data_IF_318176356576
#
_entry.id   IF_318176356576
#
_cell.length_a   1.000
_cell.length_b   1.000
_cell.length_c   1.000
_cell.angle_alpha   90.00
_cell.angle_beta   90.00
_cell.angle_gamma   90.00
#
_symmetry.space_group_name_H-M   'P 1'
#
loop_
_entity.id
_entity.type
_entity.pdbx_description
1 polymer ?
#
# COMPACT_ATOMS: atom_id res chain seq x y z
N UNK A 1 -53.70 -27.72 38.43
CA UNK A 1 -52.60 -26.78 38.36
C UNK A 1 -52.20 -26.24 36.87
N UNK A 2 -52.33 -25.02 36.76
CA UNK A 2 -51.94 -24.58 35.59
C UNK A 2 -50.00 -24.40 35.29
N UNK A 3 -49.62 -25.24 33.93
CA UNK A 3 -48.32 -25.04 33.71
C UNK A 3 -48.10 -24.15 32.42
N UNK A 4 -48.73 -22.91 32.23
CA UNK A 4 -47.92 -21.97 31.12
C UNK A 4 -46.30 -22.17 31.53
N UNK A 5 -45.55 -22.69 30.19
CA UNK A 5 -44.29 -22.47 29.90
C UNK A 5 -44.43 -21.97 28.74
N UNK A 6 -43.87 -20.77 28.64
CA UNK A 6 -43.50 -19.81 27.67
C UNK A 6 -42.22 -19.97 26.72
N UNK A 7 -42.16 -20.31 25.66
CA UNK A 7 -41.95 -20.64 24.64
C UNK A 7 -40.64 -19.07 24.36
N UNK A 8 -39.07 -19.25 24.61
CA UNK A 8 -38.71 -18.72 24.40
C UNK A 8 -38.34 -18.27 22.99
N UNK A 9 -38.50 -17.51 21.50
CA UNK A 9 -38.10 -17.73 20.69
C UNK A 9 -36.42 -17.01 20.63
N UNK A 10 -35.75 -17.53 19.94
CA UNK A 10 -34.35 -17.20 19.76
C UNK A 10 -34.35 -16.67 18.58
N UNK A 11 -34.74 -15.39 18.29
CA UNK A 11 -34.23 -14.58 17.22
C UNK A 11 -32.70 -14.37 17.16
N UNK A 12 -32.47 -15.37 15.87
CA UNK A 12 -31.28 -15.46 15.42
C UNK A 12 -30.81 -13.92 14.64
N UNK A 13 -30.30 -12.63 15.00
CA UNK A 13 -30.15 -11.82 14.55
C UNK A 13 -28.69 -12.06 13.40
N UNK A 14 -29.36 -12.38 12.36
CA UNK A 14 -28.20 -12.32 10.86
C UNK A 14 -27.58 -11.04 10.63
N UNK A 15 -26.51 -10.97 11.70
CA UNK A 15 -25.93 -9.81 10.91
C UNK A 15 -25.17 -10.02 9.24
N UNK A 16 -26.25 -9.78 8.78
CA UNK A 16 -25.56 -9.00 7.34
C UNK A 16 -24.49 -8.03 7.63
N UNK A 17 -23.12 -8.87 7.16
CA UNK A 17 -22.00 -8.04 6.65
C UNK A 17 -22.22 -7.24 5.59
N UNK A 18 -22.40 -6.36 5.84
CA UNK A 18 -22.72 -5.15 4.67
C UNK A 18 -21.06 -5.19 4.08
N UNK A 19 -21.40 -5.33 3.19
CA UNK A 19 -20.01 -5.02 2.32
C UNK A 19 -19.44 -3.52 2.24
N UNK A 20 -17.97 -3.98 2.97
CA UNK A 20 -17.26 -2.50 2.91
C UNK A 20 -17.82 -1.37 2.34
N UNK A 21 -17.95 -0.52 2.83
CA UNK A 21 -18.83 0.81 2.17
C UNK A 21 -17.79 0.91 0.88
N UNK A 22 -18.17 1.09 -0.69
CA UNK A 22 -17.68 1.41 -1.60
C UNK A 22 -17.96 2.77 -1.54
N UNK A 23 -16.47 3.79 -2.20
CA UNK A 23 -16.12 4.78 -2.16
C UNK A 23 -17.69 5.78 -2.77
N UNK A 24 -18.43 6.76 -1.88
CA UNK A 24 -19.14 7.74 -2.58
C UNK A 24 -19.79 7.93 -4.03
N UNK A 25 -20.13 7.77 -4.54
CA UNK A 25 -20.75 8.42 -6.28
C UNK A 25 -20.59 10.08 -6.17
N UNK A 26 -20.31 10.50 -7.67
CA UNK A 26 -20.04 11.99 -7.39
C UNK A 26 -19.86 12.02 -8.72
N UNK A 27 -19.27 13.85 -8.91
CA UNK A 27 -18.92 14.34 -10.16
C UNK A 27 -17.96 13.88 -10.82
N UNK A 28 -18.24 13.41 -12.17
CA UNK A 28 -16.80 12.30 -12.81
C UNK A 28 -15.42 13.68 -12.97
N UNK A 29 -15.89 14.74 -13.02
CA UNK A 29 -15.13 16.34 -13.34
C UNK A 29 -14.61 16.50 -11.83
N UNK A 30 -15.36 15.91 -10.89
CA UNK A 30 -14.51 16.71 -9.50
C UNK A 30 -13.32 15.64 -9.44
N UNK A 31 -12.12 16.32 -8.33
CA UNK A 31 -11.19 15.74 -8.17
C UNK A 31 -11.38 14.90 -6.80
N UNK A 32 -12.83 15.08 -6.39
CA UNK A 32 -12.93 14.37 -4.63
C UNK A 32 -13.00 12.74 -4.77
N UNK A 33 -12.58 12.47 -3.68
CA UNK A 33 -12.17 10.62 -3.65
C UNK A 33 -14.13 9.90 -3.81
N UNK A 34 -14.00 9.28 -4.76
CA UNK A 34 -15.83 8.86 -5.37
C UNK A 34 -15.49 7.93 -6.17
N UNK A 35 -16.06 6.74 -6.50
CA UNK A 35 -16.55 5.53 -7.55
C UNK A 35 -15.85 6.52 -8.78
N UNK A 36 -15.16 6.16 -9.54
CA UNK A 36 -14.53 6.34 -11.17
C UNK A 36 -15.26 5.30 -11.83
N UNK A 37 -15.67 5.50 -12.98
CA UNK A 37 -15.43 4.59 -13.96
C UNK A 37 -15.91 5.29 -15.58
N UNK A 38 -15.19 4.84 -16.51
CA UNK A 38 -14.39 3.25 -16.71
C UNK A 38 -12.76 3.53 -16.17
N UNK A 39 -12.10 2.84 -15.97
CA UNK A 39 -12.92 1.37 -15.44
C UNK A 39 -12.75 1.70 -13.97
N UNK A 40 -13.59 0.83 -13.36
CA UNK A 40 -14.55 0.78 -11.52
C UNK A 40 -13.25 1.17 -10.96
N UNK A 41 -13.24 1.90 -9.81
CA UNK A 41 -12.25 2.26 -8.57
C UNK A 41 -12.91 2.94 -7.94
N UNK A 42 -11.87 3.43 -6.95
CA UNK A 42 -12.43 4.47 -5.78
C UNK A 42 -11.03 5.36 -6.31
N UNK A 43 -11.27 6.70 -6.37
CA UNK A 43 -10.22 7.37 -6.49
C UNK A 43 -10.62 8.65 -6.49
N UNK A 44 -9.67 9.42 -5.95
CA UNK A 44 -9.64 11.22 -5.49
C UNK A 44 -8.93 11.37 -4.21
N UNK A 45 -8.96 12.98 -4.00
CA UNK A 45 -8.22 13.60 -2.82
C UNK A 45 -9.47 13.09 -1.10
N UNK A 46 -8.67 12.51 -1.01
CA UNK A 46 -9.39 12.01 0.75
C UNK A 46 -9.25 13.64 1.90
N UNK A 47 -10.21 14.22 2.10
CA UNK A 47 -10.59 14.99 3.13
C UNK A 47 -10.33 14.28 4.66
N UNK A 48 -8.87 13.44 4.83
CA UNK A 48 -8.42 13.10 5.80
C UNK A 48 -7.69 13.34 6.74
N UNK A 49 -7.97 13.70 8.14
CA UNK A 49 -7.07 14.13 9.02
C UNK A 49 -5.94 12.60 9.14
N UNK A 50 -4.97 12.92 8.56
CA UNK A 50 -3.72 11.89 8.80
C UNK A 50 -3.97 11.76 10.20
N UNK A 51 -3.86 10.59 10.97
CA UNK A 51 -3.17 10.41 12.48
C UNK A 51 -1.94 10.51 12.83
N UNK A 52 -1.35 11.02 13.87
CA UNK A 52 -0.12 11.24 14.64
C UNK A 52 -0.18 9.76 14.94
N UNK A 53 0.79 9.75 15.55
CA UNK A 53 1.65 8.29 16.26
C UNK A 53 1.67 6.62 15.17
N UNK A 54 1.68 7.28 13.61
CA UNK A 54 1.55 5.55 12.97
C UNK A 54 3.05 5.52 12.06
N UNK A 55 3.45 4.86 11.62
CA UNK A 55 4.40 4.44 10.73
C UNK A 55 4.04 3.56 10.15
N UNK A 56 3.77 3.38 8.64
CA UNK A 56 2.96 2.90 7.38
C UNK A 56 3.65 2.63 6.10
N UNK A 57 3.96 1.31 5.68
CA UNK A 57 4.45 0.91 4.89
C UNK A 57 4.15 1.03 3.62
N UNK A 58 4.22 2.71 3.08
CA UNK A 58 3.02 3.22 1.58
C UNK A 58 3.30 2.57 0.40
N UNK A 59 4.59 2.28 0.10
CA UNK A 59 5.11 1.71 -1.17
C UNK A 59 6.16 0.13 -0.82
N UNK A 60 5.59 -0.39 -2.12
CA UNK A 60 6.80 -1.33 -2.27
C UNK A 60 6.90 -1.05 -3.97
N UNK A 61 7.29 -0.12 -4.25
CA UNK A 61 7.34 -0.06 -5.75
C UNK A 61 8.66 -0.28 -6.82
N UNK A 62 8.32 -0.51 -8.04
CA UNK A 62 9.94 0.21 -8.69
C UNK A 62 9.02 1.01 -9.70
N UNK A 63 9.69 2.30 -10.39
CA UNK A 63 8.71 3.13 -11.10
C UNK A 63 10.18 4.33 -11.51
N UNK A 64 10.00 4.12 -12.92
CA UNK A 64 10.78 5.09 -14.02
C UNK A 64 9.42 6.19 -14.20
N UNK A 65 9.02 6.82 -13.32
CA UNK A 65 7.78 8.03 -13.88
C UNK A 65 8.68 9.89 -13.36
N UNK A 66 8.51 10.20 -14.81
CA UNK A 66 9.28 11.58 -14.46
C UNK A 66 7.71 13.01 -14.43
N UNK A 67 6.80 12.13 -15.20
CA UNK A 67 5.85 12.97 -15.69
C UNK A 67 4.11 12.34 -15.76
N UNK A 68 3.11 13.03 -15.36
CA UNK A 68 1.62 11.72 -16.33
C UNK A 68 1.39 12.56 -17.21
N UNK A 69 1.25 11.19 -18.21
CA UNK A 69 0.86 11.27 -19.17
C UNK A 69 -0.70 11.31 -19.40
N UNK A 70 -1.93 11.16 -20.26
CA UNK A 70 -3.22 11.36 -20.76
C UNK A 70 -3.04 9.82 -19.35
N UNK A 71 -2.92 8.89 -19.60
CA UNK A 71 -3.30 7.25 -19.12
C UNK A 71 -1.61 6.89 -18.13
N UNK A 72 -1.81 6.23 -17.15
CA UNK A 72 -1.08 5.37 -16.32
C UNK A 72 -1.58 3.91 -16.05
N UNK A 73 -0.32 2.92 -15.90
CA UNK A 73 -0.89 1.85 -16.22
C UNK A 73 0.17 1.64 -14.80
N UNK A 74 -0.31 0.40 -13.97
CA UNK A 74 0.23 -0.34 -12.42
C UNK A 74 0.13 -1.80 -13.26
N UNK A 75 1.34 -2.29 -12.78
CA UNK A 75 1.06 -3.84 -12.82
C UNK A 75 1.52 -4.50 -11.82
N UNK A 76 0.93 -5.41 -11.10
CA UNK A 76 1.44 -6.26 -10.04
C UNK A 76 1.62 -7.89 -10.73
N UNK A 77 3.07 -8.09 -10.45
CA UNK A 77 3.43 -9.66 -10.54
C UNK A 77 2.05 -10.53 -9.66
N UNK A 78 1.86 -12.05 -10.31
CA UNK A 78 1.48 -12.81 -9.86
C UNK A 78 2.51 -13.27 -9.13
N UNK A 79 2.08 -13.70 -8.02
CA UNK A 79 2.71 -15.05 -7.03
C UNK A 79 1.83 -16.24 -6.89
N UNK A 80 2.51 -17.64 -7.00
CA UNK A 80 2.28 -19.05 -6.89
C UNK A 80 0.64 -18.37 -5.52
N UNK A 81 -0.11 -19.13 -5.89
CA UNK A 81 -1.28 -19.33 -4.54
C UNK A 81 -2.42 -17.65 -4.80
N UNK A 82 -1.36 -16.98 -5.20
CA UNK A 82 -2.17 -15.91 -5.35
C UNK A 82 -3.48 -15.85 -6.51
N UNK A 83 -4.63 -15.46 -6.18
CA UNK A 83 -5.29 -14.90 -7.34
C UNK A 83 -5.57 -13.63 -7.79
N UNK A 84 -5.98 -12.95 -6.50
CA UNK A 84 -6.21 -10.96 -6.77
C UNK A 84 -5.25 -10.44 -6.14
N UNK A 85 -4.33 -9.66 -6.08
CA UNK A 85 -4.23 -8.63 -5.11
C UNK A 85 -4.70 -7.37 -5.04
N UNK A 86 -4.88 -7.19 -3.15
CA UNK A 86 -5.97 -5.96 -3.05
C UNK A 86 -4.25 -4.96 -3.50
N UNK A 87 -4.62 -3.87 -3.79
CA UNK A 87 -3.39 -2.43 -4.36
C UNK A 87 -4.31 -1.22 -3.85
N UNK A 88 -3.25 -0.81 -3.46
CA UNK A 88 -3.77 0.78 -3.00
C UNK A 88 -2.45 1.57 -4.07
N UNK A 89 -2.65 2.85 -4.38
CA UNK A 89 -1.87 3.78 -4.66
C UNK A 89 -2.13 5.03 -3.84
N UNK A 90 -1.31 5.67 -3.72
CA UNK A 90 -1.44 7.19 -2.71
C UNK A 90 0.00 8.06 -3.10
N UNK A 91 -0.41 9.43 -3.09
CA UNK A 91 0.10 10.33 -3.10
C UNK A 91 0.08 11.23 -1.64
N UNK A 92 1.14 11.45 -0.88
CA UNK A 92 0.64 12.25 0.43
C UNK A 92 1.35 13.63 0.38
N UNK A 93 1.05 14.66 0.04
CA UNK A 93 1.70 15.87 0.05
C UNK A 93 0.96 16.86 1.56
N UNK A 94 1.68 18.31 1.64
CA UNK A 94 1.18 18.59 3.12
C UNK A 94 0.15 19.31 2.88
N UNK A 95 -0.57 19.71 1.82
CA UNK A 95 -1.89 20.13 1.39
C UNK A 95 -3.17 19.16 0.51
N UNK A 96 -2.34 17.96 0.21
CA UNK A 96 -3.33 17.22 -0.38
C UNK A 96 -3.24 15.21 -0.04
N UNK A 97 -4.29 14.80 0.27
CA UNK A 97 -4.36 12.92 0.36
C UNK A 97 -4.53 12.57 -1.08
N UNK A 98 -4.02 12.21 -1.98
CA UNK A 98 -4.37 10.86 -3.27
C UNK A 98 -4.42 9.80 -2.62
N UNK A 99 -5.87 9.27 -2.66
CA UNK A 99 -5.99 7.69 -2.83
C UNK A 99 -6.11 7.04 -3.81
N UNK A 100 -6.38 6.33 -4.43
CA UNK A 100 -6.87 5.21 -5.76
C UNK A 100 -6.77 3.86 -4.90
N UNK A 101 -8.24 2.84 -4.77
CA UNK A 101 -8.15 1.43 -4.36
C UNK A 101 -9.48 0.53 -5.17
N UNK A 102 -9.93 0.09 -4.68
CA UNK A 102 -10.67 -0.96 -5.46
C UNK A 102 -10.46 -1.15 -6.54
N UNK A 103 -9.70 -1.51 -6.72
CA UNK A 103 -8.71 -1.52 -8.64
C UNK A 103 -9.47 -2.71 -9.28
N UNK A 104 -10.11 -2.80 -10.54
CA UNK A 104 -10.50 -3.91 -10.97
C UNK A 104 -9.66 -4.22 -12.06
N UNK A 105 -8.51 -5.23 -11.72
CA UNK A 105 -7.26 -5.40 -12.34
C UNK A 105 -7.67 -6.60 -13.47
N UNK A 106 -6.91 -5.73 -14.62
CA UNK A 106 -6.94 -7.31 -15.47
C UNK A 106 -5.59 -8.25 -15.79
N UNK A 107 -5.91 -9.42 -15.95
CA UNK A 107 -4.97 -10.40 -15.79
C UNK A 107 -4.86 -11.02 -16.69
N UNK A 108 -3.60 -10.98 -17.36
CA UNK A 108 -2.74 -11.42 -18.66
C UNK A 108 -1.96 -12.65 -18.30
N UNK A 109 -2.35 -13.66 -17.12
CA UNK A 109 -1.34 -14.50 -16.94
C UNK A 109 -0.16 -14.38 -16.26
N UNK A 110 0.74 -13.66 -16.32
CA UNK A 110 1.84 -13.40 -15.73
C UNK A 110 2.17 -11.97 -14.71
N UNK A 111 0.84 -11.18 -14.88
CA UNK A 111 0.74 -10.19 -14.02
C UNK A 111 -0.55 -9.87 -14.29
N UNK A 112 -1.30 -8.84 -13.16
CA UNK A 112 -2.16 -8.18 -13.08
C UNK A 112 -2.47 -6.57 -13.64
N UNK A 113 -2.72 -6.04 -14.28
CA UNK A 113 -2.50 -4.57 -14.80
C UNK A 113 -3.98 -3.95 -14.78
N UNK A 114 -3.73 -2.67 -14.15
CA UNK A 114 -4.73 -1.50 -14.19
C UNK A 114 -4.27 0.00 -14.99
N UNK A 115 -5.50 0.12 -15.96
CA UNK A 115 -4.68 1.06 -16.51
C UNK A 115 -5.86 2.72 -16.59
N UNK A 116 -5.74 3.67 -15.94
CA UNK A 116 -6.48 4.50 -15.72
C UNK A 116 -6.11 6.09 -16.71
N UNK A 117 -7.06 6.50 -16.78
CA UNK A 117 -6.98 8.30 -16.88
C UNK A 117 -6.24 8.79 -15.56
N UNK A 118 -5.23 9.70 -15.43
CA UNK A 118 -4.70 10.57 -15.05
C UNK A 118 -4.87 11.97 -14.68
N UNK A 119 -6.51 12.10 -14.68
CA UNK A 119 -7.31 13.22 -14.65
C UNK A 119 -7.50 13.89 -12.94
N UNK A 120 -7.17 13.25 -12.12
CA UNK A 120 -7.50 14.08 -10.55
C UNK A 120 -5.48 14.04 -10.29
N UNK A 121 -4.96 13.34 -10.93
CA UNK A 121 -3.29 13.58 -10.54
C UNK A 121 -3.01 14.59 -11.03
N UNK A 122 -3.18 14.92 -12.67
CA UNK A 122 -2.99 16.17 -13.37
C UNK A 122 -3.32 17.36 -12.51
N UNK A 123 -4.82 17.16 -12.50
CA UNK A 123 -5.72 18.32 -12.30
C UNK A 123 -5.31 19.18 -11.17
N UNK A 124 -4.78 17.89 -9.79
CA UNK A 124 -4.43 18.46 -8.69
C UNK A 124 -2.61 18.42 -8.89
N UNK A 125 -2.08 19.27 -10.04
CA UNK A 125 -0.57 19.05 -9.18
C UNK A 125 0.06 17.65 -9.14
N UNK A 126 -0.12 16.48 -9.00
CA UNK A 126 0.29 15.70 -8.13
C UNK A 126 2.03 15.51 -8.32
N UNK A 127 2.82 15.48 -7.79
CA UNK A 127 4.08 15.20 -8.69
C UNK A 127 4.28 13.90 -9.19
N UNK A 128 4.67 13.41 -9.96
CA UNK A 128 4.89 12.29 -10.63
C UNK A 128 5.72 11.41 -10.34
N UNK A 129 6.58 11.64 -9.24
CA UNK A 129 7.59 11.07 -8.20
C UNK A 129 7.15 11.19 -7.12
N UNK A 130 5.82 11.34 -6.63
CA UNK A 130 5.37 11.18 -5.48
C UNK A 130 4.16 10.43 -5.21
N UNK A 131 4.06 9.48 -6.53
CA UNK A 131 3.22 8.52 -6.14
C UNK A 131 3.92 7.08 -5.43
N UNK A 132 2.95 6.04 -4.48
CA UNK A 132 3.30 5.31 -4.37
C UNK A 132 2.44 4.32 -3.96
N UNK A 133 2.83 3.17 -3.98
CA UNK A 133 1.73 1.87 -4.26
C UNK A 133 2.43 0.56 -3.84
N UNK A 134 1.44 -0.18 -2.98
CA UNK A 134 1.62 -1.07 -2.20
C UNK A 134 0.51 -2.10 -2.94
N UNK A 135 1.17 -3.38 -3.08
CA UNK A 135 0.26 -4.43 -3.76
C UNK A 135 0.53 -5.36 -2.43
N UNK A 136 -0.65 -6.60 -2.04
CA UNK A 136 -0.82 -7.50 -1.29
C UNK A 136 -1.80 -8.38 -1.86
N UNK A 137 -0.81 -10.17 -1.43
CA UNK A 137 -1.68 -11.06 -1.61
C UNK A 137 -2.02 -11.66 -0.40
N UNK A 138 -3.25 -11.92 0.04
CA UNK A 138 -3.95 -12.63 1.14
C UNK A 138 -3.42 -13.85 1.09
N UNK A 139 -2.75 -14.22 1.89
CA UNK A 139 -1.69 -16.18 1.49
C UNK A 139 -2.07 -16.36 2.91
N UNK A 140 -3.28 -16.91 3.72
CA UNK A 140 -3.62 -17.21 4.79
C UNK A 140 -4.12 -16.71 5.97
N UNK A 141 -3.25 -16.35 6.69
CA UNK A 141 -3.14 -15.30 8.34
C UNK A 141 -2.25 -14.18 7.64
N UNK A 142 -1.58 -14.40 6.92
CA UNK A 142 -0.81 -12.90 6.77
C UNK A 142 -0.68 -12.77 5.40
N UNK A 143 -0.83 -11.10 5.29
CA UNK A 143 -0.73 -10.19 4.04
C UNK A 143 0.96 -11.16 3.20
N UNK A 144 1.05 -11.39 2.08
CA UNK A 144 2.17 -11.30 1.44
C UNK A 144 2.68 -10.06 0.01
N UNK A 145 3.72 -8.74 0.70
CA UNK A 145 3.63 -8.20 -0.54
C UNK A 145 4.00 -8.54 -1.49
N UNK A 146 3.95 -7.61 -2.72
CA UNK A 146 4.67 -8.04 -4.07
C UNK A 146 4.97 -6.32 -4.22
N UNK A 147 6.09 -6.20 -5.44
CA UNK A 147 6.69 -4.84 -6.00
C UNK A 147 5.34 -4.20 -6.73
N UNK A 148 4.86 -3.00 -6.69
CA UNK A 148 4.17 -2.52 -7.96
C UNK A 148 5.10 -1.86 -8.74
N UNK A 149 5.03 -1.88 -10.12
CA UNK A 149 5.54 -1.42 -11.28
C UNK A 149 4.52 -0.46 -11.74
N UNK A 150 5.08 1.01 -11.57
CA UNK A 150 4.36 1.98 -11.50
C UNK A 150 4.55 2.67 -13.19
N UNK A 151 3.86 2.44 -14.20
CA UNK A 151 4.99 2.93 -15.76
C UNK A 151 5.86 1.92 -15.98
N UNK A 152 7.22 2.50 -15.87
CA UNK A 152 8.25 1.71 -16.18
C UNK A 152 9.14 1.12 -15.30
N UNK A 153 9.84 0.13 -15.59
CA UNK A 153 10.52 -0.70 -14.21
C UNK A 153 11.95 0.69 -13.72
N UNK A 154 12.41 1.05 -12.59
CA UNK A 154 13.59 1.62 -12.45
C UNK A 154 15.12 0.60 -12.65
N UNK A 155 14.96 -0.59 -12.50
CA UNK A 155 15.54 -1.46 -11.94
C UNK A 155 15.76 -1.57 -10.22
N UNK A 156 14.99 -0.61 -9.42
CA UNK A 156 15.47 -1.10 -8.01
C UNK A 156 13.90 -0.88 -7.26
N UNK A 157 14.05 -1.44 -6.29
CA UNK A 157 12.47 -1.35 -5.45
C UNK A 157 12.54 -0.06 -4.57
N UNK A 158 11.78 0.86 -4.43
CA UNK A 158 11.22 2.11 -3.06
C UNK A 158 10.31 1.11 -2.15
N UNK A 159 11.26 0.93 -0.89
CA UNK A 159 10.34 1.28 0.59
C UNK A 159 10.33 2.38 0.62
N UNK A 160 8.98 2.65 0.90
CA UNK A 160 8.67 4.02 1.14
C UNK A 160 7.42 3.91 2.69
N UNK A 161 8.27 4.52 3.69
CA UNK A 161 7.26 4.55 4.94
C UNK A 161 6.91 6.31 5.00
N UNK A 162 6.03 6.32 5.43
CA UNK A 162 4.98 7.34 6.11
C UNK A 162 5.19 7.67 7.23
N UNK A 163 5.20 8.89 8.18
CA UNK A 163 4.70 9.20 9.34
C UNK A 163 4.70 10.96 9.32
N UNK A 164 3.43 10.91 9.96
CA UNK A 164 3.34 12.49 10.59
C UNK A 164 4.33 13.23 11.62
N UNK A 165 4.89 12.28 12.03
CA UNK A 165 6.14 12.61 13.32
C UNK A 165 7.50 12.14 12.69
N UNK A 166 8.60 12.58 13.62
CA UNK A 166 9.99 12.25 12.98
C UNK A 166 10.35 11.04 13.55
N UNK A 167 10.60 10.42 12.36
CA UNK A 167 10.72 8.92 12.38
C UNK A 167 12.66 8.74 12.17
N UNK A 168 13.10 8.16 12.93
CA UNK A 168 14.61 7.15 13.14
C UNK A 168 14.23 5.79 12.51
N UNK A 169 15.14 5.36 11.55
CA UNK A 169 14.91 3.92 11.36
C UNK A 169 16.74 3.37 11.90
N UNK A 170 16.73 2.77 13.20
CA UNK A 170 17.77 2.37 13.27
C UNK A 170 18.21 0.77 12.78
N UNK A 171 17.19 0.71 12.11
CA UNK A 171 17.44 -0.72 11.45
C UNK A 171 16.31 -0.80 9.94
N UNK A 172 16.86 -1.16 8.82
CA UNK A 172 16.36 -2.00 8.02
C UNK A 172 16.67 -2.63 6.99
N UNK A 173 16.09 -4.19 7.32
CA UNK A 173 17.22 -5.31 6.67
C UNK A 173 16.15 -6.41 5.83
N UNK A 174 16.84 -6.61 4.38
CA UNK A 174 16.08 -7.87 4.12
C UNK A 174 16.91 -8.87 3.97
N UNK A 175 16.17 -9.88 4.78
CA UNK A 175 15.95 -11.31 5.35
C UNK A 175 15.66 -12.55 4.28
N UNK A 176 16.80 -13.14 3.86
CA UNK A 176 16.12 -14.17 3.06
C UNK A 176 16.22 -15.34 4.33
N UNK A 177 15.12 -16.44 3.90
CA UNK A 177 15.37 -17.45 4.98
C UNK A 177 16.14 -17.90 5.31
N UNK A 178 16.53 -18.32 6.41
CA UNK A 178 17.60 -19.16 7.42
C UNK A 178 18.74 -18.74 6.87
N UNK A 179 18.87 -17.89 6.47
CA UNK A 179 20.61 -16.79 6.02
C UNK A 179 20.43 -15.35 7.03
N UNK A 180 21.93 -14.59 7.18
CA UNK A 180 22.04 -13.28 7.00
C UNK A 180 21.47 -12.59 6.47
N UNK A 181 21.16 -11.41 7.17
CA UNK A 181 20.34 -10.00 6.03
C UNK A 181 21.64 -10.00 4.89
N UNK A 182 21.04 -10.19 3.38
CA UNK A 182 21.32 -10.01 2.15
C UNK A 182 20.91 -8.12 1.99
N UNK A 183 20.49 -7.61 2.51
CA UNK A 183 20.71 -5.88 2.66
C UNK A 183 20.27 -5.17 4.11
N UNK A 184 21.14 -4.32 4.45
CA UNK A 184 20.67 -3.73 5.76
C UNK A 184 21.80 -2.16 5.70
N UNK A 185 20.55 -1.85 6.41
CA UNK A 185 20.22 -0.04 6.33
C UNK A 185 20.29 0.74 7.23
N UNK A 186 20.32 1.73 7.52
CA UNK A 186 19.83 2.83 8.76
C UNK A 186 19.46 4.22 7.82
N UNK A 187 18.95 4.77 8.82
CA UNK A 187 18.16 6.34 8.43
C UNK A 187 18.46 6.80 10.22
N UNK A 188 19.70 6.99 10.51
CA UNK A 188 19.49 7.46 11.60
C UNK A 188 19.24 9.12 12.60
N UNK A 189 18.94 10.15 11.15
CA UNK A 189 18.75 11.00 11.28
C UNK A 189 17.22 11.19 10.88
N UNK A 190 16.27 11.24 12.32
CA UNK A 190 15.00 11.61 12.67
C UNK A 190 14.43 12.84 11.25
N UNK A 191 13.58 11.88 10.35
CA UNK A 191 12.78 12.57 9.76
C UNK A 191 10.99 12.52 10.14
N UNK A 192 10.35 13.65 9.35
CA UNK A 192 8.78 13.63 9.10
C UNK A 192 8.63 13.78 7.80
N UNK A 193 7.51 12.41 7.57
CA UNK A 193 6.77 12.37 6.23
C UNK A 193 7.43 11.04 5.45
N UNK A 194 8.08 11.01 4.17
CA UNK A 194 8.67 9.98 4.16
C UNK A 194 10.01 9.73 3.73
N UNK A 195 10.18 8.59 4.51
CA UNK A 195 11.41 7.85 4.39
C UNK A 195 11.89 6.49 2.92
N UNK A 196 12.52 6.72 2.67
CA UNK A 196 12.84 6.06 1.63
C UNK A 196 13.83 5.24 1.71
N UNK A 197 13.85 3.87 1.37
CA UNK A 197 14.88 3.16 1.38
C UNK A 197 14.73 1.87 -0.03
N UNK A 198 16.02 1.50 -1.09
CA UNK A 198 16.34 1.15 -2.35
C UNK A 198 16.92 -0.14 -2.24
N UNK A 199 16.49 -1.18 -2.88
CA UNK A 199 17.10 -2.10 -3.04
C UNK A 199 17.36 -2.71 -4.31
N UNK A 200 18.39 -2.50 -4.90
CA UNK A 200 18.23 -3.35 -6.57
C UNK A 200 18.10 -4.83 -6.72
N UNK A 201 17.52 -5.48 -5.59
CA UNK A 201 16.94 -6.16 -6.04
C UNK A 201 18.44 -7.51 -6.44
N UNK A 202 18.94 -7.45 -6.01
CA UNK A 202 20.18 -8.65 -6.40
C UNK A 202 20.16 -9.79 -5.26
N UNK A 203 19.63 -10.69 -5.62
CA UNK A 203 19.25 -11.62 -4.34
C UNK A 203 18.32 -12.86 -5.71
N UNK A 204 18.52 -14.07 -5.59
CA UNK A 204 17.26 -14.59 -6.14
C UNK A 204 15.89 -14.89 -6.20
N UNK A 205 15.17 -15.49 -7.02
CA UNK A 205 13.87 -15.33 -6.63
C UNK A 205 13.27 -15.87 -5.50
N UNK A 206 12.43 -15.39 -4.58
CA UNK A 206 11.48 -15.98 -3.41
C UNK A 206 10.88 -15.22 -2.92
N UNK A 207 10.57 -15.76 -1.43
CA UNK A 207 10.32 -14.84 -0.01
C UNK A 207 11.45 -14.20 0.42
N UNK A 208 11.28 -13.38 1.04
CA UNK A 208 12.02 -12.59 1.78
C UNK A 208 11.15 -11.95 3.18
N UNK A 209 11.69 -11.25 3.86
CA UNK A 209 11.19 -10.70 5.17
C UNK A 209 12.03 -9.26 4.90
N UNK A 210 11.20 -8.22 5.24
CA UNK A 210 11.32 -6.82 5.37
C UNK A 210 11.49 -6.92 7.06
N UNK A 211 12.46 -6.75 7.40
CA UNK A 211 12.78 -6.64 9.23
C UNK A 211 13.00 -4.89 9.27
N UNK A 212 12.49 -4.27 9.99
CA UNK A 212 12.78 -2.90 10.14
C UNK A 212 12.73 -2.78 11.75
N UNK A 213 13.40 -1.47 12.43
CA UNK A 213 13.58 -0.76 14.21
C UNK A 213 13.40 0.61 13.89
N UNK A 214 12.20 1.10 14.35
CA UNK A 214 11.95 2.10 14.10
C UNK A 214 12.00 3.00 15.31
N UNK A 215 12.18 4.35 15.81
CA UNK A 215 11.72 5.23 16.83
C UNK A 215 11.25 6.44 16.36
N UNK A 216 10.07 6.35 16.92
CA UNK A 216 9.13 8.01 16.43
C UNK A 216 9.18 8.57 17.36
N UNK A 217 9.72 9.67 17.57
CA UNK A 217 10.28 10.84 18.37
C UNK A 217 9.00 11.77 18.30
N UNK A 218 8.17 11.94 20.03
CA UNK A 218 7.51 13.13 20.24
C UNK A 218 8.20 13.97 21.30
N UNK A 219 7.49 15.20 20.72
CA UNK A 219 7.93 16.51 21.57
C UNK A 219 7.26 16.00 22.83
N UNK A 220 8.83 16.30 23.45
CA UNK A 220 8.80 16.18 25.31
C UNK A 220 8.28 15.12 25.62
N UNK A 221 8.20 13.79 24.81
CA UNK A 221 8.10 12.22 25.40
C UNK A 221 8.44 11.65 24.73
N UNK A 222 9.36 10.86 25.64
CA UNK A 222 9.85 9.34 25.13
C UNK A 222 9.45 8.61 24.13
N UNK A 223 10.35 8.46 23.20
CA UNK A 223 10.15 7.71 21.62
C UNK A 223 9.56 6.64 21.50
N UNK A 224 8.67 6.34 20.75
CA UNK A 224 7.73 4.92 20.82
C UNK A 224 9.17 4.18 19.87
N UNK A 225 9.74 3.10 19.84
CA UNK A 225 9.98 1.79 19.32
C UNK A 225 9.33 0.86 18.95
N UNK A 226 9.17 0.78 18.12
CA UNK A 226 8.44 0.07 16.69
C UNK A 226 9.43 -0.80 16.00
N UNK A 227 9.32 -2.17 16.36
CA UNK A 227 9.84 -3.17 15.44
C UNK A 227 8.48 -4.16 14.69
N UNK A 228 8.91 -4.32 13.50
CA UNK A 228 7.74 -4.96 12.12
C UNK A 228 9.09 -6.32 11.81
N UNK A 229 8.81 -7.04 11.29
CA UNK A 229 8.60 -7.96 10.06
C UNK A 229 7.48 -8.04 9.37
N UNK A 230 8.14 -7.73 7.93
CA UNK A 230 6.68 -7.82 6.56
C UNK A 230 7.27 -8.92 5.51
N UNK A 231 6.49 -9.56 5.40
CA UNK A 231 6.49 -10.75 4.18
C UNK A 231 6.44 -9.97 2.61
N UNK A 232 7.83 -10.35 1.97
CA UNK A 232 7.40 -10.06 0.58
C UNK A 232 7.91 -10.79 -0.50
N UNK A 233 7.44 -11.05 -1.59
CA UNK A 233 8.06 -12.18 -2.61
C UNK A 233 8.89 -11.00 -3.77
N UNK A 234 9.89 -11.43 -4.15
CA UNK A 234 10.74 -10.93 -4.86
C UNK A 234 11.32 -11.55 -6.17
N UNK A 235 11.48 -11.19 -7.33
CA UNK A 235 12.44 -11.73 -8.44
C UNK A 235 12.88 -10.03 -9.05
N UNK A 236 13.88 -10.71 -9.71
CA UNK A 236 14.97 -9.83 -10.30
C UNK A 236 14.29 -9.82 -11.79
N UNK A 237 13.56 -10.41 -12.01
CA UNK A 237 12.47 -10.36 -13.80
C UNK A 237 11.84 -9.08 -13.34
N UNK A 238 11.41 -8.49 -12.54
CA UNK A 238 10.38 -8.04 -12.16
C UNK A 238 10.96 -6.47 -12.34
N UNK A 239 12.53 -6.40 -11.96
CA UNK A 239 12.79 -5.21 -12.04
C UNK A 239 13.85 -4.91 -13.67
N UNK A 240 13.79 -5.72 -14.51
CA UNK A 240 13.85 -5.80 -15.75
C UNK A 240 12.97 -4.84 -16.46
#
# INVERSE_FOLDING_TARGET
>A
MNYKIILASLLILSVSHLPAAACPEGNPKSTDYIQRKPPNRCEGIKEEQLSGNSLNLISIATRNLTSFGKTLTVQIPRISGGKNPQVIVKSLGDNYHYQMDDLFLSNNGSRFSFSWDTYVLRQKNIPANSLRAVASYNLGSQPVYVPVIVGQSSGKYEFVFYSQDRVRFTTFEILSKDKPAIYSTSRPNPKKGETIFTWDGNAPSGRYELHYVANIERRNEPSDRIERRIVFEHNPNWLR
#
